data_IF_942667027209
#
_entry.id   IF_942667027209
#
_cell.length_a   1.000
_cell.length_b   1.000
_cell.length_c   1.000
_cell.angle_alpha   90.00
_cell.angle_beta   90.00
_cell.angle_gamma   90.00
#
_symmetry.space_group_name_H-M   'P 1'
#
loop_
_entity.id
_entity.type
_entity.pdbx_description
1 polymer ?
#
# COMPACT_ATOMS: atom_id res chain seq x y z
N UNK A 1 -22.10 0.72 -20.22
CA UNK A 1 -22.47 1.64 -19.65
C UNK A 1 -20.91 2.80 -19.70
N UNK A 2 -19.97 3.30 -20.24
CA UNK A 2 -18.84 3.63 -19.96
C UNK A 2 -18.51 5.25 -19.01
N UNK A 3 -18.70 5.03 -18.02
CA UNK A 3 -18.28 5.75 -16.97
C UNK A 3 -17.06 6.65 -17.37
N UNK A 4 -17.06 7.82 -17.44
CA UNK A 4 -15.54 8.36 -17.53
C UNK A 4 -14.60 8.10 -16.88
N UNK A 5 -13.30 8.57 -16.95
CA UNK A 5 -12.31 8.53 -16.14
C UNK A 5 -12.49 8.88 -14.92
N UNK A 6 -13.01 10.19 -15.71
CA UNK A 6 -13.05 11.19 -13.85
C UNK A 6 -14.19 10.65 -12.71
N UNK A 7 -15.00 10.08 -13.80
CA UNK A 7 -16.36 9.71 -12.42
C UNK A 7 -15.46 8.30 -12.00
N UNK A 8 -14.63 7.72 -12.42
CA UNK A 8 -14.15 6.90 -11.57
C UNK A 8 -13.12 6.93 -11.06
N UNK A 9 -12.28 8.46 -10.89
CA UNK A 9 -11.75 8.88 -9.70
C UNK A 9 -12.01 9.76 -8.65
N UNK A 10 -13.37 10.35 -8.68
CA UNK A 10 -14.41 10.92 -7.93
C UNK A 10 -14.76 10.08 -7.10
N UNK A 11 -14.96 8.40 -7.64
CA UNK A 11 -15.78 7.38 -6.88
C UNK A 11 -14.49 6.64 -6.09
N UNK A 12 -13.05 6.75 -6.66
CA UNK A 12 -11.98 6.19 -6.00
C UNK A 12 -11.78 7.14 -4.49
N UNK A 13 -11.98 8.40 -5.08
CA UNK A 13 -11.46 9.61 -3.46
C UNK A 13 -12.72 9.23 -2.44
N UNK A 14 -13.87 9.32 -3.27
CA UNK A 14 -15.00 9.08 -2.12
C UNK A 14 -15.24 8.13 -0.91
N UNK A 15 -14.45 6.95 -1.85
CA UNK A 15 -14.17 6.02 -1.23
C UNK A 15 -13.55 5.77 -0.55
N UNK A 16 -11.93 6.46 -0.91
CA UNK A 16 -11.04 6.87 0.21
C UNK A 16 -11.46 7.38 1.37
N UNK A 17 -12.18 8.49 1.36
CA UNK A 17 -12.92 9.12 2.14
C UNK A 17 -14.10 8.52 3.13
N UNK A 18 -14.51 7.51 2.44
CA UNK A 18 -15.62 6.84 3.79
C UNK A 18 -14.14 5.83 4.34
N UNK A 19 -13.97 4.91 3.97
CA UNK A 19 -12.48 4.34 4.32
C UNK A 19 -11.65 4.86 5.54
N UNK A 20 -10.83 6.38 5.35
CA UNK A 20 -10.73 6.83 6.39
C UNK A 20 -11.72 6.95 7.55
N UNK A 21 -12.66 7.35 7.42
CA UNK A 21 -13.85 7.57 8.46
C UNK A 21 -13.95 6.62 8.99
N UNK A 22 -14.04 5.12 8.88
CA UNK A 22 -13.96 3.79 9.27
C UNK A 22 -12.61 3.37 10.12
N UNK A 23 -11.46 3.85 9.86
CA UNK A 23 -10.13 3.83 10.94
C UNK A 23 -9.77 4.58 11.17
N UNK A 24 -11.32 5.92 11.57
CA UNK A 24 -10.90 7.03 12.43
C UNK A 24 -9.62 7.89 11.68
N UNK A 25 -9.35 7.98 10.57
CA UNK A 25 -8.26 8.58 10.08
C UNK A 25 -9.50 10.56 9.65
N UNK A 26 -8.42 11.28 9.12
CA UNK A 26 -9.13 12.44 8.89
C UNK A 26 -9.66 12.30 7.49
N UNK A 27 -11.35 12.57 6.97
CA UNK A 27 -11.57 12.53 5.92
C UNK A 27 -10.64 13.31 4.53
N UNK A 28 -10.00 13.96 4.61
CA UNK A 28 -9.23 14.91 4.22
C UNK A 28 -7.83 14.15 3.68
N UNK A 29 -7.60 13.28 4.92
CA UNK A 29 -5.95 12.74 4.35
C UNK A 29 -5.76 12.16 3.13
N UNK A 30 -6.60 11.75 2.54
CA UNK A 30 -6.38 11.33 0.38
C UNK A 30 -5.80 12.48 0.07
N UNK A 31 -6.83 13.76 -0.02
CA UNK A 31 -6.60 14.84 -0.85
C UNK A 31 -5.43 15.47 -0.10
N UNK A 32 -5.11 15.74 1.24
CA UNK A 32 -3.21 15.99 1.73
C UNK A 32 -2.17 15.34 1.11
N UNK A 33 -2.74 14.06 1.22
CA UNK A 33 -1.73 13.13 0.33
C UNK A 33 -1.50 13.10 -1.11
N UNK A 34 -2.36 13.50 -2.07
CA UNK A 34 -2.44 13.72 -2.96
C UNK A 34 -1.23 15.27 -3.32
N UNK A 35 -1.84 16.34 -2.08
CA UNK A 35 -1.11 17.42 -2.46
C UNK A 35 0.11 17.92 -2.08
N UNK A 36 0.73 16.70 -1.44
CA UNK A 36 1.85 16.91 -0.94
C UNK A 36 2.76 17.15 -1.38
N UNK A 37 3.87 18.17 -0.90
CA UNK A 37 4.79 18.68 -1.62
C UNK A 37 6.35 18.12 -1.55
N UNK A 38 6.86 16.95 -0.97
CA UNK A 38 7.20 16.61 -1.81
C UNK A 38 7.55 14.93 -1.86
N UNK A 39 8.78 14.16 -1.84
CA UNK A 39 7.99 13.14 -2.69
C UNK A 39 8.72 12.39 -1.33
N UNK A 40 9.61 12.48 -0.80
CA UNK A 40 10.13 12.03 0.75
C UNK A 40 8.35 12.24 1.96
N UNK A 41 7.74 13.42 2.05
CA UNK A 41 6.99 13.30 2.49
C UNK A 41 5.89 12.65 2.50
N UNK A 42 4.83 12.35 1.19
CA UNK A 42 4.55 11.64 0.46
C UNK A 42 4.74 10.26 0.97
N UNK A 43 5.95 9.67 0.24
CA UNK A 43 5.99 8.15 0.94
C UNK A 43 5.97 8.17 1.82
N UNK A 44 6.54 8.87 3.37
CA UNK A 44 6.81 8.84 4.40
C UNK A 44 4.62 8.31 4.96
N UNK A 45 3.67 8.80 4.35
CA UNK A 45 2.65 9.25 4.81
C UNK A 45 1.89 7.69 3.91
N UNK A 46 2.39 7.56 3.17
CA UNK A 46 1.50 6.31 2.55
C UNK A 46 1.98 4.82 3.24
N UNK A 47 3.93 4.75 3.39
CA UNK A 47 3.82 4.09 4.10
C UNK A 47 3.52 3.90 5.42
N UNK A 48 3.05 5.07 6.25
CA UNK A 48 2.36 4.93 7.38
C UNK A 48 0.78 4.32 7.31
N UNK A 49 0.23 4.51 6.25
CA UNK A 49 -1.03 4.39 6.05
C UNK A 49 -1.26 2.46 5.37
N UNK A 50 0.01 2.04 4.74
CA UNK A 50 0.39 0.78 4.65
C UNK A 50 0.71 -0.16 6.07
N UNK A 51 1.38 0.48 6.70
CA UNK A 51 1.73 -0.43 7.76
C UNK A 51 0.28 -0.23 8.96
N UNK A 52 -0.78 0.84 9.13
CA UNK A 52 -1.34 0.98 9.73
C UNK A 52 -2.77 -0.35 9.34
N UNK A 53 -2.77 0.06 7.82
CA UNK A 53 -3.56 -1.76 7.18
C UNK A 53 -3.37 -2.84 7.11
N UNK A 54 -2.22 -3.18 7.14
CA UNK A 54 -1.34 -4.05 6.87
C UNK A 54 -2.04 -5.09 8.61
N UNK A 55 -1.47 -4.28 9.58
CA UNK A 55 -1.78 -4.37 10.88
C UNK A 55 -3.57 -5.28 10.94
N UNK A 56 -4.53 -3.71 10.47
CA UNK A 56 -5.51 -4.54 10.44
C UNK A 56 -6.42 -6.02 9.67
N UNK A 57 -5.57 -5.08 8.69
CA UNK A 57 -5.50 -7.01 7.67
C UNK A 57 -5.61 -8.10 7.99
N UNK A 58 -3.94 -8.30 8.96
CA UNK A 58 -3.88 -9.12 9.54
C UNK A 58 -4.80 -9.38 10.78
N UNK A 59 -5.08 -8.41 11.69
CA UNK A 59 -5.93 -9.33 12.86
C UNK A 59 -7.29 -9.26 12.47
N UNK A 60 -7.96 -8.98 11.47
CA UNK A 60 -8.94 -9.12 10.75
C UNK A 60 -9.33 -10.52 10.22
N UNK A 61 -8.26 -11.45 9.58
CA UNK A 61 -8.14 -12.53 8.78
C UNK A 61 -7.67 -13.18 9.76
N UNK A 62 -6.81 -12.76 10.77
CA UNK A 62 -5.78 -14.24 11.57
C UNK A 62 -7.07 -14.34 12.73
N UNK A 63 -7.20 -15.88 12.74
CA UNK A 63 -7.65 -16.37 14.16
C UNK A 63 -7.01 -17.59 14.46
N UNK A 64 -6.70 -17.82 15.70
CA UNK A 64 -6.16 -18.23 16.41
C UNK A 64 -7.25 -19.28 17.31
N UNK A 65 -7.07 -20.69 17.07
CA UNK A 65 -7.54 -21.55 17.97
C UNK A 65 -6.72 -22.60 18.85
N UNK A 66 -7.07 -22.27 20.07
CA UNK A 66 -6.12 -23.28 20.91
C UNK A 66 -7.36 -24.10 21.99
N UNK A 67 -7.51 -25.38 21.76
CA UNK A 67 -8.34 -26.17 22.31
C UNK A 67 -9.42 -25.82 22.18
N UNK A 68 -10.45 -25.65 22.57
CA UNK A 68 -11.94 -24.48 22.67
C UNK A 68 -12.16 -22.70 22.28
N UNK A 69 -10.98 -22.62 23.00
CA UNK A 69 -11.09 -21.03 22.66
C UNK A 69 -10.91 -20.43 21.28
N UNK A 70 -11.10 -19.92 20.75
CA UNK A 70 -10.88 -18.81 19.18
C UNK A 70 -10.67 -17.65 20.13
N UNK A 71 -9.26 -16.98 19.27
CA UNK A 71 -8.59 -15.74 19.73
C UNK A 71 -9.12 -15.00 17.71
N UNK A 72 -10.03 -14.16 18.29
CA UNK A 72 -10.50 -13.41 16.87
C UNK A 72 -10.80 -11.78 17.47
N UNK A 73 -10.89 -10.91 16.64
CA UNK A 73 -11.69 -9.61 16.54
C UNK A 73 -10.76 -9.33 17.41
N UNK A 74 -11.41 -8.15 18.58
CA UNK A 74 -10.52 -7.31 19.41
C UNK A 74 -9.41 -7.55 19.56
N UNK A 75 -9.27 -9.21 20.43
CA UNK A 75 -8.25 -9.60 21.13
C UNK A 75 -6.93 -9.78 20.10
N UNK A 76 -7.41 -10.25 18.99
CA UNK A 76 -6.35 -10.54 17.53
C UNK A 76 -6.17 -8.84 17.23
N UNK A 77 -6.39 -7.73 17.13
CA UNK A 77 -6.31 -6.78 17.25
C UNK A 77 -4.94 -6.15 18.16
N UNK A 78 -5.74 -6.42 19.49
CA UNK A 78 -4.66 -6.31 20.66
C UNK A 78 -3.62 -6.97 20.34
N UNK A 79 -3.34 -8.22 20.09
CA UNK A 79 -2.45 -9.27 19.66
C UNK A 79 -1.35 -8.58 18.78
N UNK A 80 -1.97 -8.34 17.34
CA UNK A 80 -1.55 -7.71 16.39
C UNK A 80 -1.00 -6.33 16.39
N UNK A 81 -1.11 -5.40 17.51
CA UNK A 81 -1.06 -4.10 17.44
C UNK A 81 0.50 -4.19 18.57
N UNK A 82 0.29 -5.00 19.31
CA UNK A 82 2.00 -5.51 20.20
C UNK A 82 2.93 -6.35 19.77
N UNK A 83 2.71 -6.75 18.75
CA UNK A 83 3.59 -7.41 17.99
C UNK A 83 5.15 -6.42 17.39
N UNK A 84 5.91 -6.32 17.93
CA UNK A 84 7.40 -6.08 17.20
C UNK A 84 7.60 -5.81 16.02
N UNK A 85 7.44 -4.94 15.03
CA UNK A 85 6.95 -4.43 13.37
C UNK A 85 8.90 -4.30 13.43
N UNK A 86 9.68 -4.55 14.37
CA UNK A 86 11.13 -4.44 13.64
C UNK A 86 11.50 -5.28 14.29
N UNK A 87 11.70 -6.62 13.50
CA UNK A 87 12.93 -7.99 13.50
C UNK A 87 11.58 -9.44 13.06
N UNK A 88 12.45 -10.23 13.73
CA UNK A 88 11.99 -11.46 13.15
C UNK A 88 10.88 -11.84 12.22
N UNK A 89 9.75 -11.92 13.10
CA UNK A 89 7.98 -11.71 12.39
C UNK A 89 7.39 -9.97 11.87
N UNK A 90 8.15 -9.96 10.62
CA UNK A 90 7.46 -9.47 9.81
C UNK A 90 6.35 -8.83 9.05
N UNK A 91 5.66 -7.60 9.93
CA UNK A 91 4.21 -7.36 9.52
C UNK A 91 3.88 -8.35 7.74
N UNK A 92 4.93 -8.40 7.10
CA UNK A 92 4.84 -8.73 5.56
C UNK A 92 4.71 -10.67 5.63
N UNK A 93 5.56 -10.98 6.39
CA UNK A 93 4.91 -12.28 7.00
C UNK A 93 3.69 -13.01 7.71
N UNK A 94 3.21 -12.14 8.25
CA UNK A 94 2.18 -12.38 8.92
C UNK A 94 0.95 -12.02 7.54
N UNK A 95 0.96 -11.02 6.90
CA UNK A 95 0.16 -11.13 5.30
C UNK A 95 0.33 -12.17 5.00
N UNK A 96 1.50 -12.66 4.43
CA UNK A 96 1.49 -13.67 3.91
C UNK A 96 0.77 -14.71 3.93
N UNK A 97 0.80 -14.82 5.27
CA UNK A 97 0.28 -16.24 6.06
C UNK A 97 -1.48 -15.82 6.43
N UNK A 98 -1.59 -14.75 6.14
CA UNK A 98 -2.91 -13.90 5.87
C UNK A 98 -3.82 -14.13 4.98
N UNK A 99 -2.59 -14.63 3.69
CA UNK A 99 -3.10 -14.78 2.06
C UNK A 99 -2.73 -13.97 0.93
N UNK A 100 -2.36 -12.77 1.75
CA UNK A 100 -2.28 -11.23 1.32
C UNK A 100 -1.67 -11.68 -0.07
N UNK A 101 -2.21 -11.34 -1.45
CA UNK A 101 -1.95 -11.39 -2.59
C UNK A 101 -0.60 -10.56 -2.64
N UNK A 102 0.35 -11.30 -3.80
CA UNK A 102 1.88 -11.21 -3.67
C UNK A 102 2.35 -10.00 -4.42
N UNK A 103 1.18 -9.58 -5.21
CA UNK A 103 1.73 -7.96 -6.11
C UNK A 103 1.31 -7.15 -4.61
N UNK A 104 0.44 -7.28 -3.79
CA UNK A 104 -0.04 -6.28 -2.82
C UNK A 104 1.03 -5.86 -1.60
N UNK A 105 2.18 -7.27 -1.62
CA UNK A 105 2.96 -7.39 -0.74
C UNK A 105 4.23 -7.01 -1.10
N UNK A 106 4.30 -7.09 -2.66
CA UNK A 106 5.73 -6.24 -3.03
C UNK A 106 5.45 -4.72 -3.33
N UNK A 107 4.04 -4.37 -3.55
CA UNK A 107 3.85 -3.15 -3.53
C UNK A 107 4.43 -2.17 -2.02
N UNK A 108 3.85 -3.11 -0.71
CA UNK A 108 4.28 -2.97 0.44
C UNK A 108 5.83 -2.27 -0.03
N UNK A 109 6.79 -3.85 0.40
CA UNK A 109 8.23 -3.79 0.08
C UNK A 109 8.88 -2.93 -0.26
N UNK A 110 8.31 -2.34 -1.45
CA UNK A 110 8.62 -1.31 -2.71
C UNK A 110 8.83 0.07 -2.35
N UNK A 111 7.52 0.28 -1.55
CA UNK A 111 7.37 1.73 -0.84
C UNK A 111 8.13 1.52 0.45
N UNK A 112 8.12 0.49 1.57
CA UNK A 112 9.32 0.74 2.60
C UNK A 112 10.90 0.62 2.17
N UNK A 113 10.97 0.28 0.75
CA UNK A 113 11.93 0.12 0.58
C UNK A 113 12.97 1.63 -0.12
N UNK A 114 11.90 2.31 -0.58
CA UNK A 114 11.80 3.98 -0.86
C UNK A 114 11.82 4.41 0.36
N UNK A 115 11.06 4.25 1.43
CA UNK A 115 11.13 4.89 2.59
C UNK A 115 12.18 4.57 3.05
N UNK A 116 12.88 3.75 3.02
CA UNK A 116 14.11 3.72 4.08
C UNK A 116 15.46 4.43 3.43
N UNK A 117 15.34 4.02 2.37
CA UNK A 117 16.23 5.18 1.71
C UNK A 117 16.18 6.88 1.85
N UNK A 118 14.91 7.16 1.83
CA UNK A 118 14.55 8.76 2.38
C UNK A 118 15.25 8.75 3.70
N UNK A 119 14.94 7.60 4.77
CA UNK A 119 15.17 7.77 6.00
C UNK A 119 16.47 7.25 6.57
N UNK A 120 17.35 6.72 5.80
CA UNK A 120 18.78 6.33 6.23
C UNK A 120 19.78 7.08 5.68
N UNK A 121 19.24 8.41 4.47
CA UNK A 121 20.29 9.36 3.22
C UNK A 121 19.37 11.12 3.76
N UNK A 122 19.58 11.29 4.60
CA UNK A 122 19.10 13.05 4.58
C UNK A 122 19.35 13.39 3.12
N UNK A 123 20.73 13.52 2.92
CA UNK A 123 20.69 14.13 1.29
C UNK A 123 19.59 13.59 0.07
N UNK A 124 18.72 12.15 -0.03
CA UNK A 124 18.11 11.56 -0.33
C UNK A 124 16.76 12.92 -0.43
N UNK A 125 16.56 13.76 0.74
CA UNK A 125 15.33 14.28 1.15
C UNK A 125 14.67 15.06 -0.29
N UNK A 126 15.28 15.59 -1.00
CA UNK A 126 15.48 16.26 -2.72
C UNK A 126 15.32 15.69 -3.19
N UNK A 127 15.30 14.11 -3.87
CA UNK A 127 15.21 13.24 -4.90
C UNK A 127 13.73 12.56 -5.21
N UNK A 128 13.75 12.48 -6.87
CA UNK A 128 12.19 12.21 -7.01
C UNK A 128 12.35 10.56 -6.75
N UNK A 129 10.80 10.06 -6.66
CA UNK A 129 10.71 8.39 -6.16
C UNK A 129 11.12 8.17 -7.83
N UNK A 130 11.10 8.45 -8.46
CA UNK A 130 11.76 7.88 -9.70
C UNK A 130 13.25 7.67 -9.65
N UNK A 131 14.02 8.87 -9.21
CA UNK A 131 15.38 8.63 -9.05
C UNK A 131 16.06 7.24 -8.14
N UNK A 132 14.27 7.12 -6.99
CA UNK A 132 14.54 5.99 -5.87
C UNK A 132 14.81 4.88 -6.50
N UNK A 133 13.58 4.61 -7.48
CA UNK A 133 12.93 3.52 -8.43
C UNK A 133 14.66 2.67 -9.53
N UNK A 134 15.16 3.89 -9.89
CA UNK A 134 15.81 3.76 -10.65
C UNK A 134 17.28 3.28 -10.14
N UNK A 135 17.92 3.80 -9.10
CA UNK A 135 19.03 3.08 -7.96
C UNK A 135 19.26 2.06 -7.46
N UNK A 136 17.93 1.49 -7.17
CA UNK A 136 17.34 -0.17 -6.44
C UNK A 136 16.72 -0.50 -7.08
N UNK A 137 17.16 -1.90 -7.70
CA UNK A 137 16.94 -2.93 -8.35
C UNK A 137 14.75 -3.98 -7.58
N UNK A 138 15.71 -4.00 -6.50
CA UNK A 138 13.99 -3.73 -6.00
C UNK A 138 13.55 -2.88 -5.75
N UNK A 139 13.43 -1.65 -5.45
CA UNK A 139 12.11 -0.61 -6.11
C UNK A 139 11.47 -0.62 -7.02
N UNK A 140 12.05 -1.32 -8.49
CA UNK A 140 11.90 -1.34 -9.80
C UNK A 140 10.31 -2.34 -9.80
N UNK A 141 10.26 -2.67 -8.62
CA UNK A 141 9.05 -3.95 -8.46
C UNK A 141 7.81 -2.87 -8.08
N UNK A 142 7.88 -1.73 -7.65
CA UNK A 142 7.05 -0.23 -7.61
C UNK A 142 6.25 -0.14 -8.98
N UNK A 143 7.26 -0.28 -9.56
CA UNK A 143 6.33 -0.04 -11.45
C UNK A 143 5.54 -1.50 -11.84
N UNK A 144 6.32 -2.62 -11.73
CA UNK A 144 6.16 -3.57 -11.76
C UNK A 144 4.36 -4.20 -10.82
N UNK A 145 4.42 -3.67 -9.81
CA UNK A 145 3.18 -3.68 -8.97
C UNK A 145 2.16 -2.83 -9.71
N UNK A 146 2.26 -1.80 -9.98
CA UNK A 146 0.92 -1.17 -10.50
C UNK A 146 0.97 -1.33 -11.93
N UNK A 147 1.80 -2.07 -12.62
CA UNK A 147 1.28 -2.02 -13.59
C UNK A 147 0.05 -2.98 -14.04
N UNK A 148 -0.18 -3.82 -13.57
CA UNK A 148 -1.38 -4.98 -13.84
C UNK A 148 -1.28 -5.82 -14.84
N UNK A 149 -0.11 -5.94 -15.27
CA UNK A 149 0.46 -6.82 -16.46
C UNK A 149 1.31 -7.86 -15.44
N UNK A 150 1.65 -9.39 -15.91
CA UNK A 150 2.13 -10.28 -15.70
C UNK A 150 3.58 -9.88 -15.91
N UNK A 151 4.41 -10.38 -15.27
CA UNK A 151 6.37 -9.96 -15.58
C UNK A 151 6.16 -10.18 -16.86
N UNK A 152 5.82 -11.58 -17.49
CA UNK A 152 6.39 -11.76 -18.76
C UNK A 152 5.72 -10.34 -20.04
N UNK A 153 5.34 -9.97 -19.74
CA UNK A 153 4.24 -8.80 -21.12
C UNK A 153 4.79 -7.36 -20.25
N UNK A 154 5.66 -7.03 -19.19
CA UNK A 154 5.79 -5.56 -18.48
C UNK A 154 7.24 -5.18 -19.36
N UNK A 155 6.95 -4.25 -19.79
CA UNK A 155 8.04 -2.88 -20.32
C UNK A 155 8.64 -2.35 -19.43
N UNK A 156 9.70 -2.48 -18.82
CA UNK A 156 9.77 -1.49 -17.77
C UNK A 156 10.77 -0.44 -18.58
N UNK A 157 10.90 -0.27 -19.35
CA UNK A 157 11.44 0.97 -20.26
C UNK A 157 10.45 2.10 -20.94
N UNK A 158 9.46 1.04 -21.37
CA UNK A 158 8.22 2.02 -21.70
C UNK A 158 7.52 2.75 -20.86
N UNK A 159 7.33 2.08 -19.59
CA UNK A 159 6.82 2.41 -18.23
C UNK A 159 7.56 3.60 -17.90
N UNK A 160 9.03 3.40 -17.72
CA UNK A 160 9.98 4.29 -16.97
C UNK A 160 9.72 5.59 -18.10
N UNK A 161 9.56 5.80 -19.59
CA UNK A 161 9.44 6.73 -20.31
C UNK A 161 8.17 7.56 -20.09
N UNK A 162 7.35 6.88 -19.58
CA UNK A 162 5.75 7.50 -19.55
C UNK A 162 6.01 8.46 -18.33
N UNK A 163 6.53 7.78 -17.14
CA UNK A 163 6.88 8.39 -15.85
C UNK A 163 7.76 9.69 -16.47
N UNK A 164 8.83 9.38 -17.10
CA UNK A 164 9.76 10.72 -17.13
C UNK A 164 8.76 12.20 -18.01
N UNK A 165 7.67 11.58 -18.93
CA UNK A 165 7.01 12.10 -19.64
C UNK A 165 6.22 12.94 -18.39
N UNK A 166 5.45 12.35 -17.71
CA UNK A 166 4.31 12.89 -17.11
C UNK A 166 4.81 12.09 -15.63
N UNK A 167 5.37 12.88 -14.43
CA UNK A 167 6.32 12.29 -13.65
C UNK A 167 4.83 12.75 -12.04
N UNK A 168 3.88 13.05 -12.50
CA UNK A 168 2.48 12.69 -11.97
C UNK A 168 1.76 11.48 -11.45
N UNK A 169 2.03 10.69 -13.00
CA UNK A 169 1.51 9.33 -13.40
C UNK A 169 2.41 7.80 -12.15
N UNK A 170 3.75 8.46 -11.90
CA UNK A 170 3.74 7.52 -10.50
C UNK A 170 3.20 7.87 -9.35
N UNK A 171 3.25 8.97 -8.62
CA UNK A 171 2.46 9.56 -7.47
C UNK A 171 0.71 9.11 -7.32
N UNK A 172 0.21 9.43 -8.58
CA UNK A 172 -0.81 8.81 -8.98
C UNK A 172 -1.00 7.22 -8.98
N UNK A 173 -0.16 6.39 -9.28
CA UNK A 173 -0.19 5.34 -9.20
C UNK A 173 0.03 4.24 -8.11
N UNK A 174 1.23 5.50 -7.10
CA UNK A 174 1.03 4.70 -5.95
C UNK A 174 -0.28 4.76 -5.02
N UNK A 175 -0.94 6.01 -5.05
CA UNK A 175 -2.56 6.43 -4.65
C UNK A 175 -3.37 5.56 -4.80
N UNK A 176 -3.55 4.94 -6.25
CA UNK A 176 -4.49 4.05 -6.74
C UNK A 176 -4.33 2.72 -5.76
N UNK A 177 -3.04 2.17 -5.57
CA UNK A 177 -2.82 1.12 -5.01
C UNK A 177 -2.77 1.07 -3.62
N UNK A 178 -2.28 1.73 -2.69
CA UNK A 178 -2.66 2.36 -1.53
C UNK A 178 -4.33 2.37 -1.25
N UNK A 179 -5.34 3.12 -2.35
CA UNK A 179 -6.96 2.98 -1.86
C UNK A 179 -7.15 1.61 -2.06
N UNK A 180 -6.60 0.61 -3.25
CA UNK A 180 -7.00 -0.45 -3.21
C UNK A 180 -6.21 -1.23 -1.94
N UNK A 181 -5.51 -1.25 -1.52
CA UNK A 181 -4.80 -1.90 -0.34
C UNK A 181 -5.35 -1.41 1.16
N UNK A 182 -5.82 -0.07 1.39
CA UNK A 182 -6.81 0.11 2.76
C UNK A 182 -8.56 -0.72 1.96
N UNK A 183 -9.19 -0.53 0.97
CA UNK A 183 -10.28 -1.53 0.43
C UNK A 183 -9.72 -2.49 0.82
N UNK A 184 -8.90 -3.51 0.79
CA UNK A 184 -8.88 -5.00 1.36
C UNK A 184 -8.72 -4.88 3.02
N UNK A 185 -8.37 -4.12 3.59
CA UNK A 185 -8.14 -3.87 4.65
C UNK A 185 -10.00 -3.53 5.86
N UNK A 186 -10.45 -2.93 4.92
CA UNK A 186 -11.92 -2.04 5.08
C UNK A 186 -12.72 -3.43 5.11
N UNK A 187 -13.18 -4.55 3.75
CA UNK A 187 -13.93 -5.29 3.63
C UNK A 187 -13.19 -6.45 4.10
N UNK A 188 -13.61 -7.16 4.90
CA UNK A 188 -13.71 -8.53 5.13
C UNK A 188 -12.73 -9.52 4.36
N UNK A 189 -11.80 -9.63 4.18
CA UNK A 189 -11.15 -10.26 3.43
C UNK A 189 -11.44 -11.74 3.61
N UNK A 190 -12.61 -12.71 3.17
CA UNK A 190 -12.48 -13.95 3.50
C UNK A 190 -11.97 -14.59 2.16
N UNK A 191 -11.54 -15.97 2.28
CA UNK A 191 -10.61 -16.73 1.89
C UNK A 191 -11.76 -16.98 0.29
N UNK A 192 -11.18 -16.38 -0.62
CA UNK A 192 -11.48 -16.39 -1.99
C UNK A 192 -12.46 -15.53 -2.94
N UNK A 193 -12.18 -14.41 -2.07
CA UNK A 193 -12.88 -13.36 -2.37
C UNK A 193 -11.90 -12.32 -3.30
N UNK A 194 -11.50 -11.98 -4.80
CA UNK A 194 -10.84 -11.41 -5.93
C UNK A 194 -11.23 -10.24 -6.09
N UNK A 195 -11.04 -8.99 -5.90
CA UNK A 195 -11.49 -7.66 -6.21
C UNK A 195 -11.74 -7.64 -7.74
N UNK A 196 -12.97 -7.71 -8.22
CA UNK A 196 -13.07 -7.72 -9.45
C UNK A 196 -13.43 -5.77 -10.02
#
# INVERSE_FOLDING_TARGET
>A
MSGTSTDKWHRLYEKGQEICRVFGLPPQLINDLQTETTDWAFVLKVDALLEMCSRKLVANTLCLKVGETLFAGPKMETFVDKLPTVGRSSIRDLLEVAGCPLDRIHFLDAVRTIRNAYAHDIAACGETILAMVLRDRKSRQLLLAMSSVDEIGYDYDQHVVMIMDDPSVLRFGIMIELLQFMGMSYRQWGPGETPG
#
